data_IF_200643446501
#
_entry.id   IF_200643446501
#
_cell.length_a   1.000
_cell.length_b   1.000
_cell.length_c   1.000
_cell.angle_alpha   90.00
_cell.angle_beta   90.00
_cell.angle_gamma   90.00
#
_symmetry.space_group_name_H-M   'P 1'
#
loop_
_entity.id
_entity.type
_entity.pdbx_description
1 polymer ?
#
# COMPACT_ATOMS: atom_id res chain seq x y z
N UNK A 1 9.24 -22.72 -6.66
CA UNK A 1 9.91 -21.65 -6.38
C UNK A 1 9.25 -20.60 -5.44
N UNK A 2 7.80 -21.01 -6.27
CA UNK A 2 7.05 -19.42 -5.70
C UNK A 2 6.68 -19.58 -4.01
N UNK A 3 6.31 -21.25 -3.74
CA UNK A 3 6.02 -21.53 -2.48
C UNK A 3 7.23 -20.96 -1.20
N UNK A 4 8.15 -21.01 -1.00
CA UNK A 4 9.34 -21.22 -0.59
C UNK A 4 9.01 -19.67 -0.18
N UNK A 5 9.34 -18.63 -1.12
CA UNK A 5 9.27 -17.06 -1.11
C UNK A 5 8.30 -16.54 -0.36
N UNK A 6 6.76 -17.74 -1.10
CA UNK A 6 5.74 -16.90 -0.03
C UNK A 6 5.31 -17.19 0.96
N UNK A 7 5.99 -18.16 1.65
CA UNK A 7 6.75 -18.71 3.04
C UNK A 7 7.19 -17.58 4.02
N UNK A 8 8.44 -17.40 3.81
CA UNK A 8 9.59 -16.39 4.14
C UNK A 8 8.30 -14.72 4.17
N UNK A 9 8.04 -14.45 3.15
CA UNK A 9 7.00 -13.25 2.83
C UNK A 9 6.13 -13.32 4.09
N UNK A 10 4.98 -14.35 4.24
CA UNK A 10 3.89 -14.86 5.42
C UNK A 10 4.78 -14.86 6.65
N UNK A 11 5.34 -15.55 6.88
CA UNK A 11 6.26 -15.23 8.43
C UNK A 11 6.74 -14.12 8.71
N UNK A 12 6.98 -12.91 7.60
CA UNK A 12 7.59 -11.75 8.20
C UNK A 12 5.93 -10.93 8.14
N UNK A 13 5.22 -11.23 7.25
CA UNK A 13 3.83 -10.32 7.68
C UNK A 13 3.29 -10.99 8.75
N UNK A 14 3.32 -12.25 9.42
CA UNK A 14 2.91 -12.54 10.75
C UNK A 14 3.59 -12.20 11.95
N UNK A 15 4.94 -11.71 12.08
CA UNK A 15 5.36 -10.89 12.86
C UNK A 15 4.82 -9.26 13.31
N UNK A 16 5.04 -9.05 11.92
CA UNK A 16 4.62 -7.27 11.95
C UNK A 16 2.85 -7.76 11.37
N UNK A 17 1.63 -8.42 11.86
CA UNK A 17 0.77 -8.26 11.11
C UNK A 17 -0.50 -7.08 11.65
N UNK A 18 0.20 -6.98 13.02
CA UNK A 18 -0.59 -5.91 14.01
C UNK A 18 -0.27 -4.57 13.45
N UNK A 19 1.00 -3.88 13.03
CA UNK A 19 0.56 -2.45 12.26
C UNK A 19 0.73 -2.51 11.22
N UNK A 20 0.35 -3.80 10.25
CA UNK A 20 0.32 -3.36 8.86
C UNK A 20 -1.62 -3.66 8.81
N UNK A 21 -2.28 -4.66 9.90
CA UNK A 21 -3.52 -4.58 9.97
C UNK A 21 -4.40 -3.49 10.56
N UNK A 22 -3.48 -2.28 11.36
CA UNK A 22 -3.36 -0.75 11.64
C UNK A 22 -3.53 -0.22 10.69
N UNK A 23 -2.33 0.10 9.56
CA UNK A 23 -2.58 0.92 8.21
C UNK A 23 -3.78 0.55 7.54
N UNK A 24 -3.97 -1.24 7.54
CA UNK A 24 -4.71 -0.75 6.47
C UNK A 24 -6.38 -0.75 6.59
N UNK A 25 -6.47 -0.81 7.87
CA UNK A 25 -8.18 -0.31 8.43
C UNK A 25 -7.83 0.95 8.43
N UNK A 26 -6.90 1.66 8.54
CA UNK A 26 -6.70 3.18 8.99
C UNK A 26 -6.88 3.48 7.32
N UNK A 27 -6.67 3.17 6.27
CA UNK A 27 -6.77 3.22 4.87
C UNK A 27 -8.30 3.34 4.38
N UNK A 28 -8.63 1.57 4.79
CA UNK A 28 -10.23 1.13 4.61
C UNK A 28 -11.52 2.51 5.29
N UNK A 29 -10.96 2.43 6.28
CA UNK A 29 -11.84 3.65 6.88
C UNK A 29 -11.59 5.15 5.89
N UNK A 30 -10.93 5.94 5.86
CA UNK A 30 -10.81 6.99 4.80
C UNK A 30 -11.39 6.17 3.94
N UNK A 31 -11.11 5.63 3.52
CA UNK A 31 -11.75 5.39 2.14
C UNK A 31 -13.14 4.58 2.20
N UNK A 32 -13.90 4.53 3.19
CA UNK A 32 -15.35 3.96 3.08
C UNK A 32 -16.35 5.13 3.22
N UNK A 33 -15.57 6.71 3.83
CA UNK A 33 -16.51 7.97 3.64
C UNK A 33 -15.94 8.93 2.56
N UNK A 34 -16.59 9.39 1.82
CA UNK A 34 -16.43 10.15 0.38
C UNK A 34 -16.16 11.39 1.45
N UNK A 35 -16.21 11.67 2.17
CA UNK A 35 -16.47 12.92 3.31
C UNK A 35 -14.64 13.21 3.24
N UNK A 36 -14.15 12.05 4.37
CA UNK A 36 -13.12 11.57 4.97
C UNK A 36 -11.93 11.45 3.46
N UNK A 37 -12.72 10.89 2.27
CA UNK A 37 -11.26 10.75 1.03
C UNK A 37 -11.18 11.99 0.54
N UNK A 38 -12.71 13.33 0.71
CA UNK A 38 -12.03 14.13 -0.04
C UNK A 38 -11.09 15.22 0.99
N UNK A 39 -11.68 15.25 2.13
CA UNK A 39 -10.51 15.62 3.23
C UNK A 39 -9.19 15.86 3.24
N UNK A 40 -8.85 13.75 2.90
CA UNK A 40 -7.65 13.66 3.11
C UNK A 40 -6.80 14.62 2.36
N UNK A 41 -7.54 13.88 0.33
CA UNK A 41 -7.18 14.83 -0.43
C UNK A 41 -6.55 16.56 -0.31
N UNK A 42 -7.56 17.14 0.34
CA UNK A 42 -7.17 18.27 0.52
C UNK A 42 -6.26 18.78 1.76
N UNK A 43 -5.46 17.41 2.59
CA UNK A 43 -4.66 17.32 3.31
C UNK A 43 -3.33 16.86 2.33
N UNK A 44 -3.56 16.33 1.74
CA UNK A 44 -2.63 15.92 0.50
C UNK A 44 -2.27 17.17 -0.50
N UNK A 45 -3.05 18.13 -0.85
CA UNK A 45 -2.96 19.41 -1.64
C UNK A 45 -2.24 20.62 -0.62
N UNK A 46 -3.04 20.54 0.52
CA UNK A 46 -2.26 21.57 1.45
C UNK A 46 -0.36 21.34 1.73
N UNK A 47 -0.69 19.88 1.98
CA UNK A 47 1.16 19.21 2.09
C UNK A 47 2.34 19.42 0.62
N UNK A 48 1.24 19.67 -0.17
CA UNK A 48 1.91 19.41 -1.75
C UNK A 48 2.50 18.15 -2.07
N UNK A 49 1.96 16.84 -1.15
CA UNK A 49 2.25 15.58 -1.83
C UNK A 49 1.33 15.44 -2.63
N UNK A 50 2.14 15.00 -4.29
CA UNK A 50 1.05 14.50 -5.23
C UNK A 50 1.76 12.48 -5.18
N UNK A 51 0.55 12.29 -5.06
CA UNK A 51 0.08 10.75 -4.77
C UNK A 51 -0.70 9.79 -6.38
N UNK A 52 -0.36 9.52 -7.39
CA UNK A 52 -0.96 9.24 -8.25
C UNK A 52 -2.38 8.12 -7.67
N UNK A 53 -1.92 7.32 -6.70
CA UNK A 53 -2.93 6.26 -6.02
C UNK A 53 -3.40 6.88 -4.74
N UNK A 54 -3.90 7.76 -4.94
CA UNK A 54 -4.44 7.44 -3.33
C UNK A 54 -5.37 6.81 -2.62
N UNK A 55 -4.86 5.63 -1.91
CA UNK A 55 -5.41 4.74 -1.16
C UNK A 55 -5.45 3.51 -1.90
N UNK A 56 -4.69 2.16 -2.16
CA UNK A 56 -4.85 1.30 -3.53
C UNK A 56 -5.85 0.53 -2.65
N UNK A 57 -6.76 -0.25 -3.28
CA UNK A 57 -7.43 -1.99 -2.43
C UNK A 57 -6.26 -2.63 -2.10
N UNK A 58 -6.09 -2.96 -0.73
CA UNK A 58 -5.49 -4.09 -0.64
C UNK A 58 -6.26 -5.49 -0.51
N UNK A 59 -5.48 -6.40 -1.21
CA UNK A 59 -5.84 -7.67 -1.37
C UNK A 59 -5.58 -8.93 -0.83
N UNK A 60 -5.59 -9.29 0.08
CA UNK A 60 -4.89 -10.10 1.23
C UNK A 60 -4.55 -11.42 0.55
N UNK A 61 -4.77 -11.74 -0.36
CA UNK A 61 -4.82 -13.45 -1.03
C UNK A 61 -3.08 -12.62 -1.72
N UNK A 62 -2.47 -11.69 -2.19
CA UNK A 62 -1.69 -11.33 -2.69
C UNK A 62 -0.46 -10.21 -2.28
N UNK A 63 0.68 -10.29 -1.41
CA UNK A 63 1.40 -9.59 -0.97
C UNK A 63 2.51 -8.48 -1.57
N UNK A 64 2.04 -8.65 -3.39
CA UNK A 64 1.65 -7.47 -3.80
C UNK A 64 1.01 -6.52 -3.80
N UNK A 65 -0.08 -6.70 -3.64
CA UNK A 65 -1.37 -5.83 -2.81
C UNK A 65 -0.84 -5.31 -1.96
N UNK A 66 -0.65 -5.80 -0.88
CA UNK A 66 -0.14 -5.37 0.64
C UNK A 66 1.50 -4.39 0.33
N UNK A 67 2.07 -4.79 -0.42
CA UNK A 67 3.27 -3.98 -0.34
C UNK A 67 2.76 -2.82 -1.06
N UNK A 68 1.86 -2.77 -2.51
CA UNK A 68 1.42 -1.41 -2.62
C UNK A 68 0.84 -0.08 -1.91
N UNK A 69 0.18 -0.69 -0.91
CA UNK A 69 -0.50 -0.56 -0.37
C UNK A 69 0.59 0.08 0.85
N UNK A 70 1.46 -0.72 1.84
CA UNK A 70 2.25 -0.16 2.44
C UNK A 70 2.74 0.79 1.85
N UNK A 71 3.72 0.85 0.56
CA UNK A 71 4.54 1.56 0.15
C UNK A 71 4.17 3.01 -0.24
N UNK A 72 2.43 3.28 -0.70
CA UNK A 72 1.71 4.53 -0.47
C UNK A 72 1.38 4.98 0.70
N UNK A 73 1.28 4.14 2.08
CA UNK A 73 0.82 4.58 3.30
C UNK A 73 1.96 5.20 3.85
N UNK A 74 3.26 4.58 3.65
CA UNK A 74 4.69 5.23 4.26
C UNK A 74 4.76 6.87 3.11
N UNK A 75 4.20 6.76 2.27
CA UNK A 75 4.67 8.14 1.56
C UNK A 75 3.88 9.14 1.49
N UNK A 76 2.31 8.77 2.53
CA UNK A 76 1.39 9.35 2.96
C UNK A 76 1.14 9.70 4.25
N UNK A 77 2.33 9.54 5.03
CA UNK A 77 2.45 9.80 6.07
C UNK A 77 2.33 10.80 7.17
N UNK A 78 3.01 12.00 6.70
CA UNK A 78 2.65 12.91 6.87
C UNK A 78 0.82 13.84 6.56
N UNK A 79 0.64 13.16 5.76
CA UNK A 79 -0.93 13.48 5.70
C UNK A 79 -1.71 12.68 6.60
N UNK A 80 -1.48 11.77 6.67
CA UNK A 80 -2.55 10.94 7.90
C UNK A 80 -2.05 11.92 9.21
N UNK A 81 -1.24 12.52 9.71
CA UNK A 81 -0.65 13.44 10.87
C UNK A 81 -1.55 14.35 10.83
N UNK A 82 -1.73 14.86 9.62
CA UNK A 82 -2.48 16.67 9.38
C UNK A 82 -4.31 15.84 8.83
N UNK A 83 -4.43 15.27 8.40
CA UNK A 83 -5.63 14.43 8.53
C UNK A 83 -6.54 14.36 9.85
N UNK A 84 -5.65 13.56 10.23
CA UNK A 84 -5.80 13.01 11.92
C UNK A 84 -6.44 14.56 12.79
N UNK A 85 -5.76 15.24 12.96
CA UNK A 85 -5.95 17.05 13.33
C UNK A 85 -7.36 17.83 12.70
N UNK A 86 -7.63 17.43 11.61
CA UNK A 86 -8.43 17.93 10.84
C UNK A 86 -10.20 17.47 10.83
N UNK A 87 -9.67 15.80 10.77
CA UNK A 87 -11.06 15.04 10.92
C UNK A 87 -11.28 14.56 12.79
N UNK A 88 -11.79 15.47 13.39
CA UNK A 88 -11.72 14.35 14.91
C UNK A 88 -12.29 13.21 15.13
N UNK A 89 -13.19 13.35 14.17
CA UNK A 89 -14.30 11.67 14.02
C UNK A 89 -13.61 10.57 13.33
N UNK A 90 -12.23 11.01 12.55
CA UNK A 90 -11.42 9.65 12.46
C UNK A 90 -10.85 9.52 13.67
N UNK A 91 -10.41 9.92 14.78
CA UNK A 91 -9.61 9.70 16.10
C UNK A 91 -10.93 8.78 16.28
N UNK A 92 -11.78 9.06 16.99
CA UNK A 92 -13.07 8.42 17.46
C UNK A 92 -12.91 6.72 17.16
N UNK A 93 -13.60 6.77 15.47
CA UNK A 93 -13.47 5.17 14.94
C UNK A 93 -12.51 4.36 14.24
N UNK A 94 -11.40 4.87 14.31
CA UNK A 94 -10.06 4.06 14.21
C UNK A 94 -8.85 4.46 15.44
N UNK A 95 -8.20 3.64 14.95
CA UNK A 95 -7.01 3.24 15.78
C UNK A 95 -5.81 4.11 14.75
N UNK A 96 -5.84 5.27 15.11
CA UNK A 96 -4.76 6.03 14.34
C UNK A 96 -3.47 5.22 13.97
N UNK A 97 -2.40 5.14 12.67
CA UNK A 97 -1.60 4.40 12.96
C UNK A 97 -0.37 4.92 13.62
N UNK A 98 0.43 5.20 14.75
CA UNK A 98 1.05 5.72 15.06
C UNK A 98 3.01 5.89 14.46
N UNK A 99 3.61 6.32 14.75
CA UNK A 99 4.93 6.72 14.43
C UNK A 99 5.51 5.30 13.97
N UNK A 100 5.26 4.39 15.24
CA UNK A 100 6.22 2.84 15.43
C UNK A 100 5.53 1.96 14.04
N UNK A 101 4.33 2.31 14.07
CA UNK A 101 3.17 1.23 12.83
C UNK A 101 4.14 1.93 11.38
N UNK A 102 4.44 2.83 10.98
CA UNK A 102 4.68 3.09 9.80
C UNK A 102 6.13 2.98 9.77
N UNK A 103 7.11 2.85 10.87
CA UNK A 103 8.67 2.33 11.24
C UNK A 103 8.29 1.19 10.48
N UNK A 104 7.50 0.20 11.02
CA UNK A 104 7.32 -1.38 11.15
C UNK A 104 7.58 -1.34 9.36
N UNK A 105 6.23 -0.36 8.99
CA UNK A 105 5.64 -0.82 7.67
C UNK A 105 6.84 -0.26 7.01
N UNK A 106 7.86 0.66 7.16
CA UNK A 106 8.96 1.11 6.08
C UNK A 106 10.05 -0.36 6.19
N UNK A 107 9.99 -0.73 7.13
CA UNK A 107 10.92 -1.92 7.10
C UNK A 107 10.36 -3.35 6.18
N UNK A 108 9.05 -3.05 6.28
CA UNK A 108 8.33 -4.47 5.31
C UNK A 108 8.61 -3.71 4.49
N UNK A 109 8.55 -2.37 3.70
CA UNK A 109 8.75 -1.88 2.15
C UNK A 109 10.02 -2.70 1.80
N UNK A 110 11.15 -2.11 2.13
CA UNK A 110 12.05 -2.26 2.04
C UNK A 110 12.65 -3.80 2.02
N UNK A 111 12.03 -4.85 2.82
CA UNK A 111 12.05 -6.08 2.69
C UNK A 111 11.51 -6.53 1.41
N UNK A 112 10.22 -6.23 0.96
CA UNK A 112 9.71 -6.85 0.05
C UNK A 112 9.93 -6.23 -1.34
N UNK A 113 10.52 -4.65 -1.38
CA UNK A 113 11.06 -4.33 -2.25
C UNK A 113 12.45 -5.50 -3.25
N UNK A 114 13.11 -6.27 -2.30
CA UNK A 114 14.28 -6.40 -2.78
C UNK A 114 13.41 -7.88 -3.66
N UNK A 115 11.75 -8.39 -2.81
CA UNK A 115 11.50 -9.55 -3.48
C UNK A 115 10.75 -9.07 -4.95
N UNK A 116 10.21 -7.67 -5.16
CA UNK A 116 9.52 -7.49 -5.55
C UNK A 116 10.36 -7.01 -7.22
N UNK A 117 11.84 -7.46 -7.15
CA UNK A 117 12.51 -6.96 -8.31
C UNK A 117 12.78 -8.23 -8.66
N UNK A 118 12.92 -9.21 -8.11
CA UNK A 118 13.17 -10.66 -8.33
C UNK A 118 11.88 -10.98 -8.98
N UNK A 119 10.55 -10.58 -8.63
CA UNK A 119 9.39 -11.61 -9.19
C UNK A 119 8.78 -10.49 -10.29
N UNK A 120 9.56 -9.14 -10.71
CA UNK A 120 8.74 -8.53 -11.96
C UNK A 120 9.65 -8.82 -12.90
N UNK A 121 11.02 -9.50 -12.57
CA UNK A 121 12.13 -9.79 -13.46
C UNK A 121 11.63 -11.36 -13.97
N UNK A 122 11.34 -12.17 -12.73
CA UNK A 122 10.45 -13.47 -13.92
C UNK A 122 8.96 -12.92 -15.04
N UNK A 123 8.83 -12.43 -14.07
CA UNK A 123 7.33 -11.66 -14.74
C UNK A 123 7.86 -11.08 -16.46
N UNK A 124 8.46 -10.44 -16.10
CA UNK A 124 9.23 -9.97 -17.62
C UNK A 124 9.15 -11.22 -18.66
N UNK A 125 10.34 -12.53 -18.01
CA UNK A 125 10.69 -13.27 -18.94
C UNK A 125 9.63 -14.09 -18.87
N UNK A 126 8.60 -14.21 -18.31
CA UNK A 126 6.99 -15.05 -18.33
C UNK A 126 5.98 -14.37 -19.14
N UNK A 127 6.18 -13.36 -19.77
CA UNK A 127 5.08 -12.63 -20.91
C UNK A 127 5.18 -13.59 -21.95
N UNK A 128 3.77 -14.43 -22.31
CA UNK A 128 3.98 -15.66 -22.99
C UNK A 128 3.66 -13.89 -24.55
N UNK A 129 4.17 -14.43 -25.26
CA UNK A 129 3.95 -13.16 -26.58
C UNK A 129 2.31 -13.13 -26.63
N UNK A 130 1.69 -11.50 -26.80
CA UNK A 130 0.33 -11.18 -26.66
C UNK A 130 0.79 -10.09 -27.19
N UNK A 131 2.11 -9.64 -28.14
CA UNK A 131 2.18 -8.03 -28.54
C UNK A 131 2.70 -8.03 -29.62
N UNK A 132 2.33 -9.84 -30.80
CA UNK A 132 3.03 -9.54 -31.84
C UNK A 132 1.67 -10.23 -32.84
N UNK A 133 0.47 -9.98 -32.71
CA UNK A 133 -0.55 -9.56 -33.72
C UNK A 133 -1.68 -8.56 -33.44
N UNK A 134 -1.06 -7.57 -33.99
CA UNK A 134 -2.22 -5.86 -34.18
C UNK A 134 -0.55 -5.51 -34.75
N UNK A 135 0.07 -5.75 -36.05
CA UNK A 135 1.03 -5.20 -36.87
C UNK A 135 0.92 -6.22 -38.11
N UNK A 136 0.27 -6.32 -38.42
CA UNK A 136 -0.08 -7.06 -40.21
C UNK A 136 -1.08 -6.48 -40.21
N UNK A 137 -1.43 -5.32 -41.75
CA UNK A 137 -2.91 -5.34 -42.50
C UNK A 137 -2.57 -4.31 -43.30
N UNK A 138 -1.90 -4.62 -45.03
CA UNK A 138 -2.28 -3.56 -45.80
C UNK A 138 -3.70 -4.04 -45.87
#
# INVERSE_FOLDING_TARGET
MAHILSLIVKDGFDEHQSSIKCIQKAVRNIRNSTQQIQMFKECMKELNVESKKVLCNDSPTRWNSTYELLKIAVELEKVFGKFEVKDPTYVRDVVSPVEEDFKICRAMVRFLEKFKIFWDYKFLLWRPRLLLVQVDGY
#
